data_IF_838053661015
#
_entry.id   IF_838053661015
#
_cell.length_a   1.000
_cell.length_b   1.000
_cell.length_c   1.000
_cell.angle_alpha   90.00
_cell.angle_beta   90.00
_cell.angle_gamma   90.00
#
_symmetry.space_group_name_H-M   'P 1'
#
loop_
_entity.id
_entity.type
_entity.pdbx_description
1 polymer ?
#
# COMPACT_ATOMS: atom_id res chain seq x y z
N UNK A 1 3.35 24.33 -5.68
CA UNK A 1 1.98 23.91 -6.45
C UNK A 1 0.76 24.19 -5.79
N UNK A 2 -0.72 24.43 -6.56
CA UNK A 2 -1.74 24.85 -6.05
C UNK A 2 -2.12 23.26 -5.75
N UNK A 3 -2.82 22.75 -4.12
CA UNK A 3 -3.38 21.42 -4.04
C UNK A 3 -4.85 20.98 -4.61
N UNK A 4 -5.37 22.05 -5.27
CA UNK A 4 -6.63 21.57 -6.35
C UNK A 4 -6.96 21.92 -7.71
N UNK A 5 -5.57 21.88 -8.17
CA UNK A 5 -5.42 21.13 -9.51
C UNK A 5 -6.17 19.82 -9.73
N UNK A 6 -7.46 19.94 -9.94
CA UNK A 6 -8.09 18.34 -10.08
C UNK A 6 -7.54 17.86 -11.01
N UNK A 7 -7.40 16.81 -10.48
CA UNK A 7 -6.97 14.95 -11.19
C UNK A 7 -7.47 15.42 -12.59
N UNK A 8 -8.49 15.84 -12.58
CA UNK A 8 -9.49 15.85 -14.43
C UNK A 8 -8.85 16.74 -15.08
N UNK A 9 -8.54 18.22 -14.71
CA UNK A 9 -7.95 18.96 -15.12
C UNK A 9 -6.24 18.57 -15.52
N UNK A 10 -5.74 18.25 -15.27
CA UNK A 10 -4.00 17.83 -15.10
C UNK A 10 -4.57 16.81 -16.27
N UNK A 11 -5.18 15.81 -15.92
CA UNK A 11 -5.99 14.97 -17.26
C UNK A 11 -6.13 15.39 -18.62
N UNK A 12 -6.82 16.10 -18.68
CA UNK A 12 -7.47 16.63 -19.99
C UNK A 12 -6.52 17.30 -20.48
N UNK A 13 -5.15 18.48 -19.91
CA UNK A 13 -4.07 18.94 -20.02
C UNK A 13 -3.35 17.68 -20.77
N UNK A 14 -2.59 16.70 -20.27
CA UNK A 14 -2.18 15.83 -20.69
C UNK A 14 -2.38 15.07 -22.14
N UNK A 15 -4.25 14.88 -22.04
CA UNK A 15 -4.59 13.69 -22.85
C UNK A 15 -4.62 15.15 -24.30
N UNK A 16 -4.92 16.07 -24.21
CA UNK A 16 -4.96 17.40 -24.99
C UNK A 16 -3.52 17.40 -25.87
N UNK A 17 -2.45 17.62 -24.72
CA UNK A 17 -1.20 18.00 -25.14
C UNK A 17 -0.47 16.75 -26.19
N UNK A 18 -1.31 15.40 -26.14
CA UNK A 18 -0.52 14.16 -26.38
C UNK A 18 -1.12 13.41 -27.81
N UNK A 19 -2.70 13.72 -27.60
CA UNK A 19 -3.76 13.42 -28.59
C UNK A 19 -4.50 14.27 -29.58
N UNK A 20 -3.88 13.96 -30.59
CA UNK A 20 -4.55 14.23 -32.12
C UNK A 20 -5.79 14.49 -32.93
N UNK A 21 -6.56 13.21 -32.33
CA UNK A 21 -7.77 13.01 -32.76
C UNK A 21 -8.29 13.01 -31.72
N UNK A 22 -10.14 12.97 -31.78
CA UNK A 22 -10.92 12.99 -30.63
C UNK A 22 -11.29 12.04 -30.43
N UNK A 23 -11.14 10.61 -31.14
CA UNK A 23 -11.56 9.55 -30.67
C UNK A 23 -10.85 8.55 -29.92
N UNK A 24 -9.17 8.87 -30.20
CA UNK A 24 -8.55 8.75 -29.70
C UNK A 24 -8.39 9.17 -28.07
N UNK A 25 -8.39 10.27 -28.04
CA UNK A 25 -8.84 11.38 -26.77
C UNK A 25 -9.74 10.69 -25.80
N UNK A 26 -11.45 10.43 -26.61
CA UNK A 26 -12.42 9.62 -25.70
C UNK A 26 -12.02 8.40 -25.06
N UNK A 27 -11.53 7.48 -25.88
CA UNK A 27 -11.01 6.14 -25.51
C UNK A 27 -10.01 6.73 -24.37
N UNK A 28 -8.91 7.07 -24.32
CA UNK A 28 -8.23 6.98 -23.17
C UNK A 28 -8.46 7.53 -22.06
N UNK A 29 -9.12 9.08 -22.28
CA UNK A 29 -10.30 9.59 -21.13
C UNK A 29 -11.16 8.17 -20.62
N UNK A 30 -12.01 7.44 -21.41
CA UNK A 30 -12.24 6.17 -20.87
C UNK A 30 -12.16 5.09 -19.81
N UNK A 31 -10.51 4.87 -20.66
CA UNK A 31 -9.79 4.16 -19.72
C UNK A 31 -9.33 4.15 -18.55
N UNK A 32 -9.14 5.88 -18.95
CA UNK A 32 -8.21 5.79 -17.47
C UNK A 32 -8.83 6.41 -16.33
N UNK A 33 -10.53 6.39 -16.57
CA UNK A 33 -11.61 7.40 -15.79
C UNK A 33 -12.15 5.42 -14.77
N UNK A 34 -12.09 4.90 -16.08
CA UNK A 34 -12.50 2.88 -15.64
C UNK A 34 -11.17 2.79 -14.73
N UNK A 35 -10.25 3.31 -14.91
CA UNK A 35 -8.81 2.47 -14.35
C UNK A 35 -9.31 3.49 -12.73
N UNK A 36 -9.43 4.88 -12.77
CA UNK A 36 -9.31 5.35 -11.54
C UNK A 36 -10.89 4.85 -10.55
N UNK A 37 -11.57 4.62 -11.10
CA UNK A 37 -12.68 4.12 -10.51
C UNK A 37 -12.37 2.44 -10.22
N UNK A 38 -11.82 1.64 -10.82
CA UNK A 38 -11.62 0.65 -10.00
C UNK A 38 -10.41 0.67 -8.57
N UNK A 39 -9.76 1.60 -9.01
CA UNK A 39 -8.92 1.73 -7.69
C UNK A 39 -9.76 2.32 -6.02
N UNK A 40 -10.53 3.01 -6.64
CA UNK A 40 -11.73 3.76 -5.46
C UNK A 40 -12.32 2.86 -5.23
N UNK A 41 -12.99 1.73 -5.72
CA UNK A 41 -13.54 0.74 -5.44
C UNK A 41 -12.93 -0.46 -5.33
N UNK A 42 -11.45 -0.67 -5.20
CA UNK A 42 -10.45 -1.68 -4.90
C UNK A 42 -10.47 -0.91 -3.42
N UNK A 43 -10.06 0.59 -2.93
CA UNK A 43 -10.00 1.15 -1.86
C UNK A 43 -10.92 1.02 -0.95
N UNK A 44 -12.24 1.02 -1.07
CA UNK A 44 -13.75 0.96 -0.72
C UNK A 44 -13.71 -0.33 -0.05
N UNK A 45 -13.06 -1.99 -0.89
CA UNK A 45 -13.46 -3.06 -0.89
C UNK A 45 -12.15 -3.24 0.07
N UNK A 46 -11.23 -2.90 0.09
CA UNK A 46 -9.77 -3.43 1.09
C UNK A 46 -9.91 -2.81 2.36
N UNK A 47 -10.91 -1.70 2.76
CA UNK A 47 -11.84 -1.19 3.91
C UNK A 47 -12.84 -1.99 4.44
N UNK A 48 -13.73 -2.26 3.52
CA UNK A 48 -14.40 -3.13 4.06
C UNK A 48 -14.14 -4.56 4.43
N UNK A 49 -13.30 -5.16 3.48
CA UNK A 49 -12.62 -6.42 4.28
C UNK A 49 -11.94 -6.58 5.07
N UNK A 50 -11.61 -5.41 5.37
CA UNK A 50 -10.37 -5.54 7.12
C UNK A 50 -10.08 -4.42 7.87
N UNK A 51 -10.36 -3.53 7.89
CA UNK A 51 -10.34 -2.25 8.27
C UNK A 51 -11.28 -1.65 8.42
N UNK A 52 -12.81 -1.71 8.15
CA UNK A 52 -13.85 -1.36 8.79
C UNK A 52 -14.39 -1.98 10.32
N UNK A 53 -15.41 -1.24 11.44
CA UNK A 53 -15.63 -1.85 12.12
C UNK A 53 -16.50 -3.05 12.33
N UNK A 54 -17.22 -3.00 10.69
CA UNK A 54 -17.68 -3.97 10.86
C UNK A 54 -17.40 -4.98 9.45
N UNK A 55 -16.06 -5.03 9.70
CA UNK A 55 -15.11 -5.49 8.35
C UNK A 55 -15.56 -7.36 7.90
N UNK A 56 -15.42 -7.48 6.92
CA UNK A 56 -15.65 -9.53 6.24
C UNK A 56 -15.21 -9.86 7.15
N UNK A 57 -14.10 -9.66 7.23
CA UNK A 57 -13.03 -10.32 8.28
C UNK A 57 -12.94 -10.29 9.49
N UNK A 58 -12.80 -11.22 10.48
CA UNK A 58 -12.31 -10.60 12.28
C UNK A 58 -11.01 -10.83 12.20
N UNK A 59 -10.43 -10.03 13.13
CA UNK A 59 -9.02 -10.02 13.58
C UNK A 59 -8.18 -11.02 12.91
N UNK A 60 -8.35 -12.10 13.87
CA UNK A 60 -7.88 -13.36 13.38
C UNK A 60 -7.65 -13.73 12.28
N UNK A 61 -8.68 -13.96 11.37
CA UNK A 61 -8.72 -14.00 9.97
C UNK A 61 -7.82 -13.01 8.93
N UNK A 62 -7.96 -11.99 9.55
CA UNK A 62 -6.98 -10.85 8.83
C UNK A 62 -5.50 -11.03 9.46
N UNK A 63 -5.32 -11.16 10.58
CA UNK A 63 -4.06 -11.68 11.38
C UNK A 63 -3.34 -12.85 10.07
N UNK A 64 -4.17 -13.77 10.32
CA UNK A 64 -3.65 -15.21 8.90
C UNK A 64 -2.98 -14.68 7.48
N UNK A 65 -3.76 -13.53 7.27
CA UNK A 65 -3.60 -13.31 5.57
C UNK A 65 -2.23 -12.18 5.70
N UNK A 66 -2.43 -11.31 6.42
CA UNK A 66 -1.10 -10.49 6.69
C UNK A 66 0.15 -10.84 7.00
N UNK A 67 0.25 -12.03 7.63
CA UNK A 67 0.95 -13.00 9.04
C UNK A 67 1.34 -11.62 9.88
N UNK A 68 0.65 -10.55 10.08
CA UNK A 68 0.35 -9.41 11.30
C UNK A 68 -0.72 -8.85 11.87
N UNK A 69 -0.21 -8.15 13.82
CA UNK A 69 -1.84 -7.85 14.10
C UNK A 69 -2.09 -6.64 13.36
N UNK A 70 -3.37 -6.43 13.47
CA UNK A 70 -4.16 -5.17 12.50
C UNK A 70 -3.68 -3.97 12.78
N UNK A 71 -3.50 -4.09 14.71
CA UNK A 71 -2.54 -2.63 14.66
C UNK A 71 -1.36 -2.45 14.49
N UNK A 72 -1.04 -3.42 14.78
CA UNK A 72 1.06 -2.76 13.76
C UNK A 72 0.86 -2.95 12.29
N UNK A 73 -0.10 -3.19 11.73
CA UNK A 73 0.30 -3.22 10.01
C UNK A 73 -0.33 -1.49 10.18
N UNK A 74 -1.66 -1.09 10.65
CA UNK A 74 -2.07 0.51 10.47
C UNK A 74 -0.75 1.11 11.29
N UNK A 75 -0.19 0.82 11.84
CA UNK A 75 1.29 1.69 12.17
C UNK A 75 2.07 1.98 11.79
N UNK A 76 2.28 0.53 10.65
CA UNK A 76 3.37 0.55 9.58
C UNK A 76 2.99 1.52 8.95
N UNK A 77 1.76 1.66 8.24
CA UNK A 77 0.86 2.43 7.03
C UNK A 77 1.14 3.55 7.31
N UNK A 78 0.40 4.22 8.93
CA UNK A 78 1.31 5.68 9.27
C UNK A 78 2.41 6.04 9.21
N UNK A 79 3.46 5.65 9.85
CA UNK A 79 4.49 5.73 9.43
C UNK A 79 5.28 6.20 8.33
N UNK A 80 5.07 5.42 7.71
CA UNK A 80 5.38 5.26 5.82
C UNK A 80 5.22 6.39 5.79
N UNK A 81 4.00 6.88 5.54
CA UNK A 81 3.02 8.13 5.18
C UNK A 81 3.52 9.51 6.02
N UNK A 82 3.90 9.83 7.08
CA UNK A 82 4.20 10.33 7.85
C UNK A 82 5.54 10.84 7.62
N UNK A 83 6.20 9.91 6.60
CA UNK A 83 8.23 9.78 6.42
C UNK A 83 8.11 10.59 5.25
N UNK A 84 8.62 11.36 5.30
CA UNK A 84 8.09 12.47 4.17
C UNK A 84 9.04 12.35 2.51
N UNK A 85 10.32 11.83 2.81
CA UNK A 85 10.69 10.89 1.71
C UNK A 85 9.77 9.67 1.29
N UNK A 86 9.18 8.97 2.10
CA UNK A 86 9.12 7.68 1.58
C UNK A 86 7.35 7.93 1.20
N UNK A 87 6.73 8.96 1.80
CA UNK A 87 5.11 9.48 1.62
C UNK A 87 5.12 10.18 0.05
N UNK A 88 6.28 11.12 -0.12
CA UNK A 88 6.74 11.44 -2.05
C UNK A 88 7.08 10.14 -2.67
N UNK A 89 7.99 8.91 -2.35
CA UNK A 89 8.58 8.14 -3.27
C UNK A 89 7.21 7.18 -3.33
N UNK A 90 6.26 7.32 -2.56
CA UNK A 90 4.94 6.26 -2.61
C UNK A 90 3.60 6.65 -3.81
N UNK A 91 3.92 8.23 -3.61
CA UNK A 91 3.36 9.23 -4.37
C UNK A 91 3.56 9.16 -6.10
N UNK A 92 5.63 8.92 -6.25
CA UNK A 92 6.08 9.43 -7.42
C UNK A 92 5.96 8.14 -7.93
N UNK A 93 6.21 6.50 -7.48
CA UNK A 93 6.06 5.32 -7.55
C UNK A 93 5.06 5.28 -8.46
N UNK A 94 3.77 5.44 -8.13
CA UNK A 94 2.47 4.98 -9.16
C UNK A 94 2.31 6.06 -10.01
N UNK A 95 3.11 6.32 -10.34
CA UNK A 95 3.32 7.68 -11.14
C UNK A 95 1.90 9.04 -11.06
N UNK A 96 0.99 8.73 -10.29
CA UNK A 96 -0.55 9.58 -9.86
C UNK A 96 -0.84 9.34 -8.57
N UNK A 97 -1.61 9.90 -7.72
CA UNK A 97 -1.84 9.76 -6.70
C UNK A 97 -2.95 8.07 -6.29
N UNK A 98 -2.68 7.50 -7.46
CA UNK A 98 -4.71 7.20 -7.07
C UNK A 98 -4.72 6.18 -6.16
N UNK A 99 -3.53 5.63 -5.83
CA UNK A 99 -3.58 4.54 -4.79
C UNK A 99 -3.05 5.30 -3.48
N UNK A 100 -4.25 4.72 -1.91
CA UNK A 100 -3.83 5.11 -0.99
C UNK A 100 -2.84 4.39 -0.45
N UNK A 101 -2.26 5.11 1.20
CA UNK A 101 -0.98 4.71 1.06
C UNK A 101 -1.38 2.87 1.98
N UNK A 102 -2.99 2.48 2.19
CA UNK A 102 -3.54 1.63 2.62
C UNK A 102 -3.16 0.71 1.62
N UNK A 103 -3.48 0.95 0.38
CA UNK A 103 -3.61 -0.47 -0.46
C UNK A 103 -2.13 -0.47 -1.09
N UNK A 104 -1.13 0.26 -1.26
CA UNK A 104 0.43 -0.03 -1.81
C UNK A 104 0.67 -0.46 -0.23
N UNK A 105 0.56 -0.59 0.94
CA UNK A 105 1.25 -1.14 2.22
C UNK A 105 0.72 -2.56 1.82
N UNK A 106 -0.66 -2.82 1.81
CA UNK A 106 -1.23 -4.08 1.47
C UNK A 106 -1.14 -4.93 0.48
N UNK A 107 -0.81 -4.25 -0.91
CA UNK A 107 0.19 -5.13 -1.65
C UNK A 107 1.08 -5.28 -1.32
N UNK A 108 2.30 -4.35 -1.13
CA UNK A 108 3.54 -4.61 -0.54
C UNK A 108 3.55 -6.04 0.29
N UNK A 109 2.70 -6.11 1.73
CA UNK A 109 2.82 -7.31 2.17
C UNK A 109 1.92 -8.65 1.66
N UNK A 110 1.02 -8.52 0.91
CA UNK A 110 0.87 -9.29 0.13
C UNK A 110 1.70 -10.01 -0.34
N UNK A 111 2.00 -9.49 -1.50
CA UNK A 111 3.72 -10.41 -2.16
C UNK A 111 4.55 -10.68 -0.69
N UNK A 112 5.20 -10.02 0.16
CA UNK A 112 6.15 -10.53 1.11
C UNK A 112 5.37 -11.61 1.87
N UNK A 113 4.20 -12.06 1.98
CA UNK A 113 3.53 -13.09 2.36
C UNK A 113 3.57 -14.00 1.38
N UNK A 114 2.85 -14.23 0.39
CA UNK A 114 2.61 -15.32 -0.32
C UNK A 114 3.71 -15.54 -1.16
N UNK A 115 4.78 -14.41 -1.97
CA UNK A 115 5.56 -14.47 -2.95
C UNK A 115 5.55 -13.90 -4.16
N UNK A 116 3.78 -14.22 -4.55
CA UNK A 116 3.54 -13.66 -6.10
C UNK A 116 2.44 -12.74 -5.95
N UNK A 117 2.49 -11.62 -7.18
CA UNK A 117 1.50 -10.73 -7.28
C UNK A 117 0.47 -11.07 -7.80
N UNK A 118 0.56 -12.29 -8.60
CA UNK A 118 -0.72 -12.44 -9.79
C UNK A 118 -1.75 -12.82 -8.69
N UNK A 119 -1.75 -14.02 -7.95
CA UNK A 119 -3.16 -14.65 -7.84
C UNK A 119 -3.89 -14.65 -6.52
N UNK A 120 -3.08 -13.38 -5.64
CA UNK A 120 -3.95 -13.02 -4.50
C UNK A 120 -3.73 -11.39 -4.36
N UNK A 121 -3.09 -10.89 -4.63
CA UNK A 121 -3.01 -9.29 -4.50
C UNK A 121 -3.90 -8.77 -5.91
N UNK A 122 -4.27 -9.50 -7.10
CA UNK A 122 -5.01 -8.82 -8.01
C UNK A 122 -6.73 -8.55 -7.55
N UNK A 123 -6.58 -10.01 -6.66
CA UNK A 123 -8.51 -10.02 -6.38
C UNK A 123 -7.91 -8.95 -5.79
N UNK A 124 -7.65 -8.32 -4.47
CA UNK A 124 -8.34 -7.38 -3.83
C UNK A 124 -8.00 -5.99 -4.32
N UNK A 125 -6.60 -5.48 -5.01
CA UNK A 125 -6.26 -4.42 -5.11
C UNK A 125 -6.72 -3.62 -6.75
N UNK A 126 -6.50 -4.83 -7.60
CA UNK A 126 -6.54 -4.36 -8.62
C UNK A 126 -5.65 -3.56 -8.61
N UNK A 127 -4.51 -3.81 -9.02
CA UNK A 127 -2.88 -2.92 -9.43
C UNK A 127 -2.39 -4.11 -10.18
N UNK A 128 -2.19 -2.91 -11.47
CA UNK A 128 -0.85 -3.64 -12.32
C UNK A 128 0.13 -4.24 -11.27
N UNK A 129 0.92 -5.86 -11.79
CA UNK A 129 1.99 -6.22 -11.56
C UNK A 129 3.16 -5.30 -11.63
N UNK A 130 3.40 -4.29 -12.40
CA UNK A 130 4.84 -3.55 -12.26
C UNK A 130 4.64 -2.43 -11.19
N UNK A 131 3.20 -1.62 -11.00
CA UNK A 131 2.97 -0.93 -9.83
C UNK A 131 3.11 -1.63 -8.48
N UNK A 132 2.80 -2.69 -8.12
CA UNK A 132 3.11 -4.04 -7.24
C UNK A 132 4.70 -3.68 -6.79
N UNK A 133 5.01 -4.04 -7.60
CA UNK A 133 6.94 -4.30 -7.72
C UNK A 133 7.55 -3.02 -7.24
N UNK A 134 6.76 -2.14 -7.51
CA UNK A 134 7.39 -0.44 -7.08
C UNK A 134 6.95 0.05 -5.81
N UNK A 135 5.62 -0.55 -5.72
CA UNK A 135 5.32 -0.94 -4.09
C UNK A 135 6.11 -1.46 -3.49
N UNK A 136 6.64 -2.42 -3.46
CA UNK A 136 7.01 -3.39 -2.50
C UNK A 136 8.80 -2.78 -2.12
N UNK A 137 9.23 -2.23 -3.64
CA UNK A 137 10.30 -1.46 -3.76
C UNK A 137 10.72 -0.75 -2.65
N UNK A 138 9.68 0.22 -2.34
CA UNK A 138 9.35 1.44 -1.77
C UNK A 138 9.18 1.21 -0.22
N UNK A 139 8.30 0.35 0.44
CA UNK A 139 7.59 -0.39 0.99
C UNK A 139 8.83 -0.75 1.57
N UNK A 140 9.99 -1.64 1.44
CA UNK A 140 10.84 -2.05 1.87
C UNK A 140 12.19 -1.48 2.11
N UNK A 141 12.42 -0.75 1.56
CA UNK A 141 12.98 0.55 1.89
C UNK A 141 12.59 1.77 2.87
N UNK A 142 10.97 1.96 3.06
CA UNK A 142 10.71 2.34 3.80
C UNK A 142 10.85 1.69 5.65
N UNK A 143 10.82 0.37 5.43
CA UNK A 143 10.93 -0.28 6.61
C UNK A 143 12.09 -0.23 7.08
N UNK A 144 13.06 -0.22 6.23
CA UNK A 144 14.54 -0.39 6.36
C UNK A 144 14.91 1.10 7.18
N UNK A 145 14.12 1.93 6.89
CA UNK A 145 14.95 3.12 7.32
C UNK A 145 14.10 3.78 8.96
N UNK A 146 12.90 3.41 8.64
CA UNK A 146 11.98 3.87 9.92
C UNK A 146 12.42 3.06 10.80
N UNK A 147 12.06 1.61 10.47
CA UNK A 147 11.97 0.59 11.59
C UNK A 147 13.79 -0.43 11.80
N UNK A 148 14.69 0.16 10.88
CA UNK A 148 16.13 -0.94 11.05
C UNK A 148 16.89 -0.44 12.11
N UNK A 149 17.44 0.28 12.53
CA UNK A 149 18.02 0.83 13.89
C UNK A 149 17.54 0.34 14.85
N UNK A 150 15.77 0.10 15.17
CA UNK A 150 15.29 -0.62 16.02
C UNK A 150 15.14 -1.67 15.83
N UNK A 151 14.38 -2.49 15.07
CA UNK A 151 14.22 -3.86 14.94
C UNK A 151 14.73 -4.78 14.18
N UNK A 152 15.37 -3.92 12.74
CA UNK A 152 16.22 -5.07 12.25
C UNK A 152 17.54 -5.01 12.70
N UNK A 153 18.08 -4.53 13.43
CA UNK A 153 19.80 -4.33 14.07
C UNK A 153 19.68 -6.09 14.61
N UNK A 154 21.11 -6.54 14.80
CA UNK A 154 21.70 -7.10 15.68
C UNK A 154 21.25 -7.30 16.98
N UNK A 155 20.33 -8.08 17.67
CA UNK A 155 19.63 -8.47 18.76
C UNK A 155 20.96 -8.01 19.64
N UNK A 156 20.74 -7.21 20.90
CA UNK A 156 21.66 -6.73 22.28
C UNK A 156 20.94 -7.80 23.13
N UNK A 157 21.52 -7.49 24.22
CA UNK A 157 21.74 -8.27 25.56
C UNK A 157 20.56 -7.41 26.42
N UNK A 158 19.98 -6.91 26.06
CA UNK A 158 18.71 -6.41 26.58
C UNK A 158 17.70 -6.59 25.79
N UNK A 159 17.32 -6.59 24.30
CA UNK A 159 17.06 -7.53 23.53
C UNK A 159 16.17 -9.14 23.92
N UNK A 160 17.46 -9.90 23.98
CA UNK A 160 17.57 -10.98 24.44
C UNK A 160 17.03 -11.72 25.91
N UNK A 161 17.07 -10.50 26.81
CA UNK A 161 16.61 -10.70 27.73
C UNK A 161 14.98 -10.06 28.00
N UNK A 162 14.27 -9.21 27.12
CA UNK A 162 13.13 -9.19 26.91
C UNK A 162 12.47 -10.41 26.48
N UNK A 163 12.98 -10.78 25.35
CA UNK A 163 12.79 -12.09 24.74
C UNK A 163 12.52 -13.55 25.81
N UNK A 164 13.56 -13.40 26.76
CA UNK A 164 13.41 -14.68 27.88
C UNK A 164 12.54 -14.71 29.02
N UNK A 165 12.50 -12.92 29.09
CA UNK A 165 11.58 -12.93 30.04
C UNK A 165 9.76 -12.76 29.64
N UNK A 166 9.46 -12.87 28.19
CA UNK A 166 8.52 -13.19 27.07
C UNK A 166 8.24 -14.46 27.30
N UNK A 167 9.50 -15.68 27.55
CA UNK A 167 8.81 -16.57 27.04
C UNK A 167 8.72 -17.53 28.61
N UNK A 168 8.94 -16.79 29.45
CA UNK A 168 8.73 -16.79 30.97
C UNK A 168 7.15 -16.74 31.42
N UNK A 169 6.79 -15.84 30.91
CA UNK A 169 5.22 -14.84 31.00
C UNK A 169 4.52 -15.39 30.59
N UNK A 170 5.01 -16.08 28.85
CA UNK A 170 4.32 -16.59 28.39
C UNK A 170 4.52 -18.22 27.99
N UNK A 171 3.84 -19.02 29.40
CA UNK A 171 4.16 -20.73 29.31
C UNK A 171 3.95 -21.17 28.11
N UNK A 172 5.27 -21.22 26.84
CA UNK A 172 4.65 -22.07 26.02
C UNK A 172 4.54 -23.38 26.10
#
# INVERSE_FOLDING_TARGET
>A
MDPKIDFYMLLDKVIDEELEDNTDKELIWLILQNQQQNREEGQDRLSNNYFSPNSIYTDTQSQKRFHMQMHLFLQVVEALNNHDEYSQMMVNATRRNDLSPLQKCTAAICILTYGSPTDSVDEYIWIAETTIMECLQIFVLGICAIFGDEYLRRPNDEDTRRLLQMGVTCDF
#
